data_IF_818728136681
#
_entry.id   IF_818728136681
#
_cell.length_a   1.000
_cell.length_b   1.000
_cell.length_c   1.000
_cell.angle_alpha   90.00
_cell.angle_beta   90.00
_cell.angle_gamma   90.00
#
_symmetry.space_group_name_H-M   'P 1'
#
loop_
_entity.id
_entity.type
_entity.pdbx_description
1 polymer ?
#
# COMPACT_ATOMS: atom_id res chain seq x y z
N UNK A 1 50.22 -10.70 -6.19
CA UNK A 1 50.46 -11.93 -6.11
C UNK A 1 50.20 -12.36 -4.90
N UNK A 2 49.81 -14.13 -4.96
CA UNK A 2 50.05 -15.22 -4.17
C UNK A 2 49.11 -15.05 -3.00
N UNK A 3 48.15 -15.52 -3.00
CA UNK A 3 47.48 -17.11 -3.03
C UNK A 3 48.31 -17.51 -1.52
N UNK A 4 47.54 -18.26 -0.18
CA UNK A 4 46.91 -19.60 -0.32
C UNK A 4 45.70 -19.57 1.08
N UNK A 5 44.74 -19.70 0.73
CA UNK A 5 43.50 -21.08 1.15
C UNK A 5 44.09 -21.97 2.79
N UNK A 6 43.70 -21.71 3.56
CA UNK A 6 43.46 -23.25 4.04
C UNK A 6 42.50 -23.68 5.37
N UNK A 7 41.29 -23.65 5.22
CA UNK A 7 40.00 -24.78 5.75
C UNK A 7 40.29 -25.48 6.70
N UNK A 8 39.55 -26.11 7.42
CA UNK A 8 38.15 -26.48 7.76
C UNK A 8 37.82 -27.12 8.86
N UNK A 9 36.96 -27.19 10.29
CA UNK A 9 36.31 -28.64 10.88
C UNK A 9 34.82 -27.49 12.21
N UNK A 10 33.95 -27.50 11.51
CA UNK A 10 33.14 -29.14 11.96
C UNK A 10 31.62 -28.84 11.93
N UNK A 11 31.54 -30.07 11.42
CA UNK A 11 30.04 -30.84 10.68
C UNK A 11 28.94 -30.90 11.90
N UNK A 12 27.69 -30.49 11.81
CA UNK A 12 26.68 -31.55 12.87
C UNK A 12 25.91 -31.78 11.52
N UNK A 13 25.54 -33.22 11.71
CA UNK A 13 24.58 -34.11 11.38
C UNK A 13 23.30 -34.10 12.27
N UNK A 14 22.47 -34.18 11.89
CA UNK A 14 21.22 -34.76 12.61
C UNK A 14 20.11 -35.51 11.25
N UNK A 15 20.08 -36.76 11.72
CA UNK A 15 18.91 -38.05 11.14
C UNK A 15 17.17 -37.58 11.22
N UNK A 16 16.74 -37.25 10.24
CA UNK A 16 15.34 -37.37 10.15
C UNK A 16 15.33 -38.87 11.00
N UNK A 17 13.74 -38.76 11.94
CA UNK A 17 13.00 -39.61 11.82
C UNK A 17 11.63 -39.91 11.66
N UNK A 18 11.39 -40.86 11.17
CA UNK A 18 10.20 -41.18 10.27
C UNK A 18 8.82 -41.85 11.44
N UNK A 19 7.85 -41.67 11.45
CA UNK A 19 6.54 -42.09 12.45
C UNK A 19 7.02 -43.70 11.98
N UNK A 20 5.89 -44.32 13.17
CA UNK A 20 5.95 -45.84 13.18
C UNK A 20 4.83 -46.14 14.31
N UNK A 21 3.62 -46.40 14.30
CA UNK A 21 2.48 -46.44 15.58
C UNK A 21 2.44 -48.46 15.21
N UNK A 22 2.28 -48.64 16.68
CA UNK A 22 1.82 -50.04 17.37
C UNK A 22 0.54 -50.35 18.56
N UNK A 23 0.17 -51.21 19.14
CA UNK A 23 -1.43 -51.60 18.33
C UNK A 23 -2.15 -51.76 19.39
N UNK A 24 -3.26 -52.13 18.93
CA UNK A 24 -4.31 -52.21 19.96
C UNK A 24 -5.11 -54.18 19.17
N UNK A 25 -5.08 -55.27 20.82
CA UNK A 25 -5.25 -56.32 20.79
C UNK A 25 -7.00 -56.66 20.03
N UNK A 26 -6.82 -57.81 19.96
CA UNK A 26 -7.83 -58.85 18.68
C UNK A 26 -9.07 -59.14 19.97
N UNK A 27 -10.01 -59.49 19.44
CA UNK A 27 -11.26 -60.14 19.85
C UNK A 27 -12.20 -60.58 18.70
N UNK A 28 -12.04 -61.66 18.28
CA UNK A 28 -12.89 -62.69 17.96
C UNK A 28 -14.44 -62.76 17.97
N UNK A 29 -15.71 -63.20 16.52
CA UNK A 29 -15.78 -63.65 15.64
C UNK A 29 -17.62 -63.61 15.20
N UNK A 30 -17.71 -63.94 14.18
CA UNK A 30 -18.79 -64.93 13.47
C UNK A 30 -19.01 -64.30 12.77
N UNK A 31 -19.36 -64.37 11.37
CA UNK A 31 -20.29 -64.40 10.16
C UNK A 31 -21.20 -65.44 10.32
N UNK A 32 -22.52 -65.57 9.85
CA UNK A 32 -22.93 -65.29 8.02
C UNK A 32 -23.68 -64.80 7.74
N UNK A 33 -24.12 -64.46 6.41
CA UNK A 33 -25.31 -65.26 5.24
C UNK A 33 -25.34 -63.77 4.25
N UNK A 34 -25.37 -64.57 3.36
CA UNK A 34 -25.41 -63.98 1.67
C UNK A 34 -26.68 -63.62 1.42
N UNK A 35 -26.69 -62.58 0.86
CA UNK A 35 -27.79 -62.23 0.06
C UNK A 35 -27.20 -61.53 -1.29
N UNK A 36 -27.75 -62.13 -2.43
CA UNK A 36 -27.36 -61.43 -4.13
C UNK A 36 -28.27 -60.78 -4.29
N UNK A 37 -28.47 -59.49 -4.81
CA UNK A 37 -29.06 -58.70 -5.78
C UNK A 37 -28.40 -57.65 -7.11
N UNK A 38 -28.26 -57.90 -7.65
CA UNK A 38 -27.89 -57.43 -9.22
C UNK A 38 -29.10 -56.00 -8.90
N UNK A 39 -28.56 -54.68 -9.33
CA UNK A 39 -29.08 -53.99 -10.39
C UNK A 39 -28.03 -52.63 -10.65
N UNK A 40 -27.94 -52.32 -12.06
CA UNK A 40 -27.69 -51.01 -12.66
C UNK A 40 -25.81 -50.89 -12.33
N UNK A 41 -25.70 -51.47 -14.11
CA UNK A 41 -24.66 -51.18 -14.56
C UNK A 41 -24.73 -50.06 -15.79
N UNK A 42 -24.71 -48.80 -15.42
CA UNK A 42 -24.60 -47.98 -16.77
C UNK A 42 -24.28 -47.16 -15.91
N UNK A 43 -23.28 -46.13 -16.81
CA UNK A 43 -23.16 -44.59 -16.92
C UNK A 43 -22.12 -44.37 -15.20
N UNK A 44 -21.05 -44.06 -15.09
CA UNK A 44 -19.91 -43.16 -14.71
C UNK A 44 -18.82 -43.11 -15.21
N UNK A 45 -18.42 -43.29 -16.15
CA UNK A 45 -17.13 -43.59 -16.85
C UNK A 45 -16.62 -42.47 -18.03
N UNK A 46 -17.67 -41.66 -17.74
CA UNK A 46 -17.47 -40.11 -18.48
C UNK A 46 -17.53 -39.34 -17.50
N UNK A 47 -16.69 -39.00 -16.34
CA UNK A 47 -16.49 -38.03 -15.45
C UNK A 47 -15.36 -37.86 -15.13
N UNK A 48 -14.15 -38.31 -15.37
CA UNK A 48 -12.83 -37.41 -15.15
C UNK A 48 -12.93 -36.14 -16.14
N UNK A 49 -13.32 -35.54 -16.70
CA UNK A 49 -13.07 -34.60 -17.74
C UNK A 49 -12.16 -33.59 -17.03
N UNK A 50 -10.64 -33.86 -16.93
CA UNK A 50 -9.88 -33.13 -16.30
C UNK A 50 -10.29 -31.52 -16.60
N UNK A 51 -10.74 -31.17 -14.88
CA UNK A 51 -10.54 -29.62 -14.84
C UNK A 51 -8.78 -29.59 -14.63
N UNK A 52 -8.05 -29.54 -16.41
CA UNK A 52 -7.02 -28.84 -16.41
C UNK A 52 -7.59 -27.58 -16.70
N UNK A 53 -7.07 -26.90 -15.38
CA UNK A 53 -6.94 -25.13 -15.91
C UNK A 53 -6.45 -25.12 -17.63
N UNK A 54 -7.13 -25.07 -18.65
CA UNK A 54 -6.69 -24.38 -19.97
C UNK A 54 -6.11 -23.10 -19.54
N UNK A 55 -4.85 -22.87 -19.59
CA UNK A 55 -4.01 -21.84 -19.05
C UNK A 55 -4.08 -20.77 -20.50
N UNK A 56 -5.12 -20.16 -20.11
CA UNK A 56 -5.81 -19.34 -21.17
C UNK A 56 -4.66 -18.54 -21.40
N UNK A 57 -4.36 -18.54 -22.98
CA UNK A 57 -2.87 -17.67 -23.50
C UNK A 57 -3.39 -16.56 -23.98
N UNK A 58 -3.07 -16.44 -23.23
CA UNK A 58 -3.05 -14.69 -22.62
C UNK A 58 -1.87 -13.74 -24.12
N UNK A 59 -2.78 -13.34 -24.71
CA UNK A 59 -2.41 -12.63 -25.74
C UNK A 59 -2.32 -11.07 -25.08
N UNK A 60 -0.86 -10.74 -24.91
CA UNK A 60 -0.87 -9.46 -24.70
C UNK A 60 -0.05 -8.41 -25.79
N UNK A 61 -0.28 -7.47 -25.63
CA UNK A 61 -0.37 -6.48 -27.10
C UNK A 61 0.78 -5.06 -26.28
N UNK A 62 1.68 -4.74 -26.60
CA UNK A 62 2.56 -3.00 -25.93
C UNK A 62 2.29 -2.00 -26.81
N UNK A 63 1.63 -1.25 -26.23
CA UNK A 63 1.23 0.12 -27.08
C UNK A 63 2.12 1.02 -26.46
N UNK A 64 2.83 2.11 -26.83
CA UNK A 64 3.07 3.46 -26.54
C UNK A 64 1.74 4.45 -26.03
N UNK A 65 1.65 5.11 -24.88
CA UNK A 65 0.33 6.03 -24.91
C UNK A 65 0.67 7.18 -24.74
N UNK A 66 2.21 7.64 -24.54
CA UNK A 66 2.88 8.94 -24.18
C UNK A 66 3.86 9.19 -24.94
N UNK A 67 3.89 10.35 -25.84
CA UNK A 67 4.85 10.84 -27.33
C UNK A 67 5.56 12.25 -26.46
N UNK A 68 6.83 12.50 -27.50
CA UNK A 68 7.58 14.18 -26.81
C UNK A 68 8.02 13.97 -25.48
N UNK A 69 8.41 15.35 -25.26
CA UNK A 69 10.40 15.10 -24.50
C UNK A 69 10.00 15.01 -23.01
N UNK A 70 8.42 14.93 -22.17
CA UNK A 70 7.77 15.27 -21.44
C UNK A 70 7.98 13.37 -20.99
N UNK A 71 8.20 13.36 -19.31
CA UNK A 71 7.60 12.05 -18.56
C UNK A 71 6.53 12.06 -18.05
N UNK A 72 6.23 10.88 -17.99
CA UNK A 72 4.48 10.73 -17.73
C UNK A 72 4.94 9.37 -16.15
N UNK A 73 3.69 9.34 -15.05
CA UNK A 73 4.04 8.23 -14.38
C UNK A 73 3.25 8.63 -13.86
N UNK A 74 2.48 7.68 -12.59
CA UNK A 74 1.14 7.70 -11.97
C UNK A 74 2.16 7.64 -10.20
N UNK A 75 2.98 6.94 -10.02
CA UNK A 75 3.26 6.89 -8.68
C UNK A 75 3.34 5.31 -8.51
N UNK A 76 3.85 4.60 -7.31
CA UNK A 76 3.49 3.48 -7.14
C UNK A 76 3.37 3.46 -5.67
N UNK A 77 1.92 2.81 -5.46
CA UNK A 77 1.70 2.33 -3.79
C UNK A 77 0.80 1.32 -3.76
N UNK A 78 0.93 0.02 -3.46
CA UNK A 78 -0.07 -0.82 -3.24
C UNK A 78 -0.97 -0.61 -2.40
N UNK A 79 -1.74 0.64 -2.63
CA UNK A 79 -3.07 0.72 -2.12
C UNK A 79 -3.86 -0.12 -2.43
N UNK A 80 -5.17 -0.26 -1.95
CA UNK A 80 -6.52 -1.88 -2.62
C UNK A 80 -6.81 -1.06 -3.53
N UNK A 81 -6.86 -1.50 -4.49
CA UNK A 81 -7.75 -1.11 -5.89
C UNK A 81 -7.41 0.65 -6.24
N UNK A 82 -5.88 0.58 -6.08
CA UNK A 82 -5.58 1.74 -6.93
C UNK A 82 -5.02 1.28 -8.44
N UNK A 83 -5.69 1.90 -9.17
CA UNK A 83 -5.55 1.90 -10.80
C UNK A 83 -5.39 3.44 -11.59
N UNK A 84 -4.35 3.58 -12.16
CA UNK A 84 -4.42 4.46 -13.23
C UNK A 84 -5.65 5.09 -13.72
N UNK A 85 -6.46 3.69 -14.21
CA UNK A 85 -7.59 3.82 -15.03
C UNK A 85 -8.51 4.51 -14.40
N UNK A 86 -9.54 5.52 -14.82
CA UNK A 86 -10.46 5.45 -13.90
C UNK A 86 -12.26 4.38 -14.90
N UNK A 87 -12.95 4.71 -13.77
CA UNK A 87 -14.15 2.89 -13.78
C UNK A 87 -14.26 3.06 -15.14
N UNK A 88 -14.45 4.09 -16.03
CA UNK A 88 -15.11 3.84 -17.09
C UNK A 88 -13.95 3.20 -18.15
N UNK A 89 -12.43 2.63 -18.29
CA UNK A 89 -11.63 2.57 -19.27
C UNK A 89 -11.30 3.26 -19.93
N UNK A 90 -11.43 4.57 -19.93
CA UNK A 90 -10.91 5.56 -21.07
C UNK A 90 -9.75 6.26 -20.31
N UNK A 91 -10.20 7.14 -19.27
CA UNK A 91 -8.85 7.74 -18.95
C UNK A 91 -7.90 7.61 -17.82
N UNK A 92 -6.54 7.27 -18.41
CA UNK A 92 -5.34 7.43 -17.57
C UNK A 92 -4.78 8.43 -16.79
N UNK A 93 -4.40 8.50 -15.54
CA UNK A 93 -4.43 9.62 -14.55
C UNK A 93 -2.87 9.50 -14.43
N UNK A 94 -2.13 10.71 -14.82
CA UNK A 94 -0.49 10.44 -14.42
C UNK A 94 0.09 11.91 -13.93
N UNK A 95 0.87 12.07 -13.40
CA UNK A 95 1.52 13.22 -13.13
C UNK A 95 2.60 13.25 -14.84
N UNK A 96 2.66 14.68 -15.24
CA UNK A 96 3.68 14.87 -16.09
C UNK A 96 4.70 16.29 -16.06
N UNK A 97 6.28 15.30 -15.73
CA UNK A 97 7.35 16.48 -15.33
C UNK A 97 8.07 16.44 -16.53
N UNK A 98 9.05 17.90 -16.68
CA UNK A 98 10.17 17.84 -17.32
C UNK A 98 11.51 17.22 -17.38
N UNK A 99 11.12 16.63 -16.28
CA UNK A 99 12.71 15.59 -16.04
C UNK A 99 12.60 14.50 -15.05
N UNK A 100 13.00 13.35 -14.84
CA UNK A 100 13.35 11.96 -14.15
C UNK A 100 14.48 11.80 -13.38
N UNK A 101 15.62 12.64 -13.53
CA UNK A 101 17.40 12.58 -13.31
C UNK A 101 17.66 13.40 -12.05
N UNK A 102 16.57 13.46 -10.96
CA UNK A 102 17.12 14.28 -10.10
C UNK A 102 16.03 14.28 -9.05
N UNK A 103 16.11 14.76 -7.67
CA UNK A 103 14.75 14.36 -7.02
C UNK A 103 13.99 16.15 -7.31
N UNK A 104 13.31 15.69 -6.83
CA UNK A 104 12.17 17.54 -6.82
C UNK A 104 12.70 18.56 -5.55
N UNK A 105 12.66 19.46 -6.32
CA UNK A 105 12.95 20.27 -5.26
C UNK A 105 11.68 21.35 -4.64
N UNK A 106 11.53 22.09 -3.90
CA UNK A 106 10.45 22.38 -3.42
C UNK A 106 9.31 23.60 -4.46
N UNK A 107 10.54 23.87 -5.18
CA UNK A 107 9.67 25.19 -6.35
C UNK A 107 9.45 24.09 -7.34
N UNK A 108 9.61 22.74 -7.85
CA UNK A 108 9.34 21.59 -8.54
C UNK A 108 7.66 21.48 -8.58
N UNK A 109 7.25 21.64 -9.79
CA UNK A 109 5.80 21.47 -9.98
C UNK A 109 5.55 20.13 -11.16
N UNK A 110 4.91 19.43 -11.17
CA UNK A 110 4.82 18.44 -12.03
C UNK A 110 2.79 18.81 -11.93
N UNK A 111 2.28 18.58 -13.17
CA UNK A 111 1.42 18.70 -14.17
C UNK A 111 0.56 17.33 -13.86
N UNK A 112 -0.73 17.88 -13.38
CA UNK A 112 -1.76 16.35 -13.27
C UNK A 112 -2.34 16.54 -14.40
N UNK A 113 -2.01 15.46 -15.43
CA UNK A 113 -2.86 15.11 -16.72
C UNK A 113 -3.51 13.60 -16.96
N UNK A 114 -4.38 13.65 -17.72
CA UNK A 114 -5.47 12.58 -18.08
C UNK A 114 -5.06 12.25 -19.72
N UNK A 115 -4.46 11.11 -19.62
CA UNK A 115 -4.15 10.49 -21.01
C UNK A 115 -5.65 10.17 -21.45
N UNK A 116 -6.69 10.72 -22.82
CA UNK A 116 -7.75 10.01 -23.36
C UNK A 116 -7.03 8.73 -24.13
N UNK A 117 -7.57 7.63 -23.92
CA UNK A 117 -6.98 6.90 -24.91
C UNK A 117 -8.69 6.68 -25.84
N UNK A 118 -9.48 6.82 -25.48
CA UNK A 118 -10.55 7.02 -27.04
C UNK A 118 -10.35 7.78 -27.73
N UNK A 119 -9.38 9.21 -27.69
CA UNK A 119 -8.89 10.27 -28.66
C UNK A 119 -7.87 10.29 -28.59
N UNK A 120 -7.15 9.24 -29.50
CA UNK A 120 -5.06 8.92 -29.75
C UNK A 120 -4.75 9.28 -28.96
N UNK A 121 -4.71 8.64 -27.55
CA UNK A 121 -4.18 8.76 -26.46
C UNK A 121 -3.56 10.37 -26.12
N UNK A 122 -4.45 11.40 -26.16
CA UNK A 122 -4.21 12.72 -26.06
C UNK A 122 -4.23 13.15 -24.10
N UNK A 123 -2.54 13.77 -24.66
CA UNK A 123 -2.71 14.46 -23.13
C UNK A 123 -3.13 15.47 -22.88
N UNK A 124 -4.04 15.48 -21.58
CA UNK A 124 -5.08 17.18 -21.14
C UNK A 124 -4.61 17.39 -19.79
N UNK A 125 -3.63 18.50 -19.68
CA UNK A 125 -3.42 19.43 -18.68
C UNK A 125 -4.82 19.36 -17.93
N UNK A 126 -4.95 18.92 -16.59
CA UNK A 126 -5.94 19.37 -15.53
C UNK A 126 -5.96 20.35 -14.48
N UNK A 127 -4.47 20.13 -13.55
CA UNK A 127 -3.96 20.96 -13.01
C UNK A 127 -2.63 21.10 -12.52
N UNK A 128 -2.11 21.12 -11.84
CA UNK A 128 -0.54 21.44 -11.16
C UNK A 128 -0.35 21.51 -9.43
N UNK A 129 0.67 20.24 -9.58
CA UNK A 129 0.92 20.03 -8.11
C UNK A 129 2.50 19.95 -7.63
N UNK A 130 2.37 20.14 -6.31
CA UNK A 130 3.99 20.89 -5.68
C UNK A 130 3.83 19.54 -4.55
N UNK A 131 3.24 18.76 -4.24
CA UNK A 131 3.02 18.07 -3.71
C UNK A 131 3.32 16.40 -4.09
N UNK A 132 4.49 15.79 -4.53
CA UNK A 132 5.01 14.78 -5.86
C UNK A 132 6.61 14.45 -5.40
N UNK A 133 6.26 13.14 -5.64
CA UNK A 133 8.07 12.51 -5.33
C UNK A 133 7.71 11.27 -6.80
N UNK A 134 8.88 11.15 -6.82
CA UNK A 134 8.98 9.92 -7.88
C UNK A 134 8.57 8.42 -7.47
N UNK A 135 8.22 8.55 -6.47
CA UNK A 135 8.38 6.84 -5.58
C UNK A 135 6.62 6.68 -5.97
N UNK A 136 5.81 7.63 -5.02
CA UNK A 136 4.18 7.67 -4.52
C UNK A 136 3.90 8.54 -5.42
N UNK A 137 4.59 9.53 -6.38
CA UNK A 137 4.13 10.47 -7.19
C UNK A 137 3.33 11.31 -6.22
N UNK A 138 1.79 11.49 -6.21
CA UNK A 138 0.81 12.90 -5.65
C UNK A 138 -0.35 11.74 -4.95
N UNK A 139 -0.22 10.19 -4.45
CA UNK A 139 -1.25 9.92 -4.35
C UNK A 139 -2.12 10.13 -4.81
N UNK A 140 -2.23 9.95 -5.88
CA UNK A 140 -3.09 9.49 -6.69
C UNK A 140 -4.34 8.26 -6.54
N UNK A 141 -5.66 8.73 -6.68
CA UNK A 141 -6.75 7.85 -6.10
C UNK A 141 -8.15 8.08 -7.12
N UNK A 142 -8.72 7.42 -7.82
CA UNK A 142 -10.05 7.63 -7.99
C UNK A 142 -11.06 7.20 -7.32
N UNK A 143 -11.85 8.50 -6.88
CA UNK A 143 -12.75 8.54 -5.64
C UNK A 143 -13.76 7.66 -5.80
N UNK A 144 -13.65 6.12 -4.83
CA UNK A 144 -14.63 5.09 -5.00
C UNK A 144 -16.39 5.29 -5.36
N UNK A 145 -16.63 6.02 -4.58
CA UNK A 145 -17.89 7.37 -5.00
C UNK A 145 -18.55 7.62 -5.92
N UNK A 146 -17.23 8.03 -6.70
CA UNK A 146 -17.38 8.36 -8.62
C UNK A 146 -16.28 8.27 -9.62
N UNK A 147 -15.89 7.15 -9.35
CA UNK A 147 -14.70 6.63 -10.19
C UNK A 147 -14.40 6.64 -10.85
N UNK A 148 -15.54 6.97 -12.02
CA UNK A 148 -15.69 7.58 -13.41
C UNK A 148 -14.94 9.03 -13.35
N UNK A 149 -15.09 10.00 -12.60
CA UNK A 149 -15.18 11.75 -13.14
C UNK A 149 -14.22 12.00 -12.10
N UNK A 150 -14.01 11.87 -10.58
CA UNK A 150 -13.30 12.50 -9.50
C UNK A 150 -12.25 11.29 -9.10
N UNK A 151 -11.20 12.02 -8.65
CA UNK A 151 -10.22 11.77 -8.13
C UNK A 151 -9.37 12.64 -6.82
N UNK A 152 -8.76 11.94 -6.16
CA UNK A 152 -7.68 12.29 -5.50
C UNK A 152 -6.65 12.63 -5.54
N UNK A 153 -5.91 13.84 -5.00
CA UNK A 153 -4.42 14.11 -5.46
C UNK A 153 -4.35 14.76 -4.33
N UNK A 154 -2.67 14.85 -3.88
CA UNK A 154 -2.39 15.99 -2.42
C UNK A 154 -1.53 17.02 -3.28
N UNK A 155 -2.05 18.52 -2.91
CA UNK A 155 -1.21 19.98 -3.20
C UNK A 155 -0.74 20.44 -2.35
N UNK A 156 0.49 21.28 -2.98
CA UNK A 156 1.44 22.15 -1.80
C UNK A 156 0.84 23.86 -2.11
N UNK A 157 0.82 24.37 -0.92
CA UNK A 157 0.08 25.98 -1.21
C UNK A 157 1.70 26.87 -1.72
N UNK A 158 1.86 27.12 -2.32
CA UNK A 158 3.30 27.93 -2.60
C UNK A 158 3.45 29.21 -1.92
N UNK A 159 2.39 29.69 -1.59
CA UNK A 159 2.14 30.67 -0.65
C UNK A 159 2.33 30.56 1.28
N UNK A 160 1.43 29.76 1.71
CA UNK A 160 1.42 28.86 3.12
C UNK A 160 2.24 27.73 3.18
N UNK A 161 2.73 27.44 1.98
CA UNK A 161 3.79 25.92 2.30
C UNK A 161 2.74 24.65 2.87
N UNK A 162 1.95 24.77 2.92
CA UNK A 162 0.93 23.79 3.89
C UNK A 162 0.13 22.77 2.39
N UNK A 163 0.19 21.61 2.65
CA UNK A 163 0.27 20.72 1.90
C UNK A 163 -0.97 19.90 2.36
N UNK A 164 -2.20 19.97 1.02
CA UNK A 164 -3.55 19.58 1.53
C UNK A 164 -4.22 18.38 0.57
N UNK A 165 -5.43 17.92 0.86
CA UNK A 165 -5.84 16.91 -0.55
C UNK A 165 -6.73 17.98 -0.99
N UNK A 166 -6.77 17.12 -2.59
CA UNK A 166 -7.77 18.09 -3.16
C UNK A 166 -8.62 16.66 -3.87
N UNK A 167 -9.92 17.55 -4.02
CA UNK A 167 -10.70 16.22 -4.72
C UNK A 167 -11.19 17.18 -6.29
N UNK A 168 -10.50 16.53 -7.11
CA UNK A 168 -10.91 17.01 -9.02
C UNK A 168 -11.95 16.51 -9.49
N UNK A 169 -12.86 16.98 -10.21
CA UNK A 169 -13.42 16.70 -11.05
C UNK A 169 -13.44 17.05 -12.61
N UNK A 170 -13.34 15.70 -13.00
CA UNK A 170 -12.82 16.32 -14.51
C UNK A 170 -14.30 16.52 -16.00
N UNK A 171 -15.50 16.30 -15.73
CA UNK A 171 -16.41 16.29 -16.15
C UNK A 171 -17.06 17.97 -15.63
N UNK A 172 -16.40 18.77 -14.71
CA UNK A 172 -16.74 20.09 -14.24
C UNK A 172 -15.30 20.93 -14.64
N UNK A 173 -14.27 20.20 -14.77
CA UNK A 173 -12.87 20.82 -15.18
C UNK A 173 -12.16 21.49 -13.50
N UNK A 174 -12.91 21.16 -12.40
CA UNK A 174 -12.27 21.95 -11.42
C UNK A 174 -11.94 21.05 -10.03
N UNK A 175 -11.80 21.58 -9.33
CA UNK A 175 -10.83 21.37 -8.16
C UNK A 175 -12.45 21.67 -7.12
N UNK A 176 -13.05 20.29 -7.01
CA UNK A 176 -14.61 20.34 -6.37
C UNK A 176 -14.68 20.67 -4.76
N UNK A 177 -13.29 20.05 -4.01
CA UNK A 177 -13.04 20.19 -2.69
C UNK A 177 -11.30 20.16 -2.49
N UNK A 178 -11.06 20.91 -1.31
CA UNK A 178 -9.88 21.05 -0.73
C UNK A 178 -10.06 20.31 0.50
N UNK A 179 -9.31 19.73 1.17
CA UNK A 179 -8.74 19.26 2.66
C UNK A 179 -8.06 19.60 2.87
N UNK A 180 -8.00 20.76 3.92
CA UNK A 180 -6.72 21.92 4.89
C UNK A 180 -6.65 21.58 5.85
N UNK A 181 -5.53 21.58 6.63
CA UNK A 181 -6.10 21.17 8.42
C UNK A 181 -4.07 22.41 8.80
N UNK A 182 -5.12 23.35 9.46
CA UNK A 182 -4.44 24.11 9.82
C UNK A 182 -2.96 23.45 11.26
N UNK A 183 -1.76 23.93 11.11
CA UNK A 183 -0.80 23.29 11.90
C UNK A 183 -0.04 22.12 11.98
N UNK A 184 -0.85 21.19 11.39
CA UNK A 184 -0.49 20.03 10.81
C UNK A 184 -0.69 19.57 9.14
N UNK A 185 0.95 19.70 8.80
CA UNK A 185 1.10 19.60 7.40
C UNK A 185 0.46 17.55 7.03
N UNK A 186 -0.62 17.15 7.44
CA UNK A 186 -1.06 15.93 7.00
C UNK A 186 -1.98 16.16 5.49
N UNK A 187 -1.84 15.05 4.46
CA UNK A 187 -2.55 15.26 3.50
C UNK A 187 -2.97 13.25 3.22
N UNK A 188 -3.96 12.98 2.45
CA UNK A 188 -3.75 12.09 1.49
C UNK A 188 -2.69 10.99 2.06
N UNK A 189 -2.41 9.62 2.61
CA UNK A 189 -1.56 8.72 2.48
C UNK A 189 -2.14 6.95 1.76
N UNK A 190 -3.94 7.24 1.67
CA UNK A 190 -4.43 5.81 1.20
C UNK A 190 -5.51 6.39 1.26
N UNK A 191 -6.82 6.46 0.38
CA UNK A 191 -7.89 6.43 0.36
C UNK A 191 -8.72 5.15 0.38
N UNK A 192 -9.81 5.19 1.05
CA UNK A 192 -10.64 4.03 1.34
C UNK A 192 -11.22 3.41 0.59
N UNK A 193 -11.05 1.91 -0.13
CA UNK A 193 -12.11 1.61 -1.07
C UNK A 193 -13.34 2.13 -1.05
N UNK A 194 -14.11 2.07 0.24
CA UNK A 194 -15.31 2.21 0.12
C UNK A 194 -15.58 3.45 -0.33
N UNK A 195 -14.68 4.47 0.06
CA UNK A 195 -14.72 5.63 -0.49
C UNK A 195 -15.37 6.89 0.47
N UNK A 196 -15.84 6.50 1.50
CA UNK A 196 -16.22 7.22 2.60
C UNK A 196 -15.04 8.47 3.52
N UNK A 197 -13.98 7.34 3.61
CA UNK A 197 -12.36 8.25 4.53
C UNK A 197 -11.54 8.06 3.50
N UNK A 198 -10.56 8.43 3.90
CA UNK A 198 -9.25 8.84 3.14
C UNK A 198 -8.12 8.29 5.09
N UNK A 199 -7.19 7.75 4.21
CA UNK A 199 -6.10 8.02 5.56
C UNK A 199 -5.06 9.36 5.22
N UNK A 200 -4.23 9.83 6.35
CA UNK A 200 -3.64 10.89 6.79
C UNK A 200 -2.41 10.81 6.72
N UNK A 201 -1.12 11.20 6.62
CA UNK A 201 -0.13 11.36 7.30
C UNK A 201 0.59 12.66 7.38
N UNK A 202 1.48 12.99 8.37
CA UNK A 202 2.50 14.34 8.40
C UNK A 202 3.34 14.04 6.94
N UNK A 203 3.18 14.77 6.22
CA UNK A 203 4.19 14.57 5.00
C UNK A 203 5.28 15.47 5.56
N UNK A 204 5.76 16.57 6.23
CA UNK A 204 6.84 17.10 6.75
C UNK A 204 7.93 15.98 7.62
N UNK A 205 7.16 14.99 8.15
CA UNK A 205 8.09 14.44 8.76
C UNK A 205 8.25 13.35 8.06
N UNK A 206 7.66 13.04 6.75
CA UNK A 206 7.80 12.35 5.39
C UNK A 206 9.20 12.90 5.05
N UNK A 207 8.99 14.19 4.79
CA UNK A 207 10.00 14.85 4.31
C UNK A 207 11.17 14.91 4.85
N UNK A 208 11.32 15.19 5.90
CA UNK A 208 12.26 15.13 7.08
C UNK A 208 13.18 13.76 7.08
N UNK A 209 12.33 12.63 7.59
CA UNK A 209 12.85 11.03 7.72
C UNK A 209 13.14 10.27 6.58
N UNK A 210 11.95 10.53 5.39
CA UNK A 210 12.02 9.43 4.50
C UNK A 210 12.19 10.60 2.88
N UNK A 211 12.74 11.20 2.80
CA UNK A 211 12.93 12.45 1.41
C UNK A 211 12.28 11.89 -0.04
N UNK A 212 12.72 10.42 -0.17
CA UNK A 212 12.52 9.43 -1.29
C UNK A 212 10.86 9.42 -1.30
N UNK A 213 10.26 9.70 -0.51
CA UNK A 213 8.32 9.69 -0.18
C UNK A 213 7.50 10.64 0.54
N UNK A 214 8.89 11.45 0.77
CA UNK A 214 8.14 12.81 1.08
C UNK A 214 7.97 13.70 0.07
N UNK A 215 7.09 14.92 0.72
CA UNK A 215 6.99 16.19 -0.22
C UNK A 215 8.17 17.43 0.19
N UNK A 216 9.28 17.63 -1.03
CA UNK A 216 10.46 18.69 -0.47
C UNK A 216 9.56 20.12 -0.13
N UNK A 217 10.19 20.33 0.87
CA UNK A 217 9.71 21.80 1.50
C UNK A 217 8.96 21.76 2.54
N UNK A 218 8.25 20.99 2.78
CA UNK A 218 7.49 21.30 4.28
C UNK A 218 8.24 20.92 5.52
N UNK A 219 7.44 21.76 5.86
CA UNK A 219 8.03 21.95 7.57
C UNK A 219 7.85 20.68 8.25
N UNK A 220 8.10 20.08 9.12
CA UNK A 220 7.83 19.19 10.33
C UNK A 220 7.31 20.22 11.87
N UNK A 221 6.55 20.67 12.27
CA UNK A 221 6.18 21.00 13.45
C UNK A 221 6.42 20.08 14.99
N UNK A 222 6.89 18.64 14.38
CA UNK A 222 6.74 17.42 15.61
C UNK A 222 8.29 16.81 15.97
N UNK A 223 9.44 17.84 15.11
CA UNK A 223 10.75 17.40 14.93
C UNK A 223 11.14 17.55 16.04
N UNK A 224 10.76 18.02 17.13
CA UNK A 224 11.06 17.86 18.42
C UNK A 224 10.70 16.97 19.14
N UNK A 225 9.98 16.04 18.84
CA UNK A 225 9.46 14.97 19.92
C UNK A 225 9.68 13.61 18.43
N UNK A 226 10.24 12.23 19.25
CA UNK A 226 10.54 11.43 18.17
C UNK A 226 9.52 10.64 18.00
N UNK A 227 8.71 10.36 18.97
CA UNK A 227 7.12 9.57 19.00
C UNK A 227 5.88 10.54 19.53
N UNK A 228 4.97 11.66 18.70
CA UNK A 228 4.21 12.49 19.59
C UNK A 228 2.76 11.62 19.44
N UNK A 229 2.21 12.09 20.70
CA UNK A 229 0.87 11.48 20.69
C UNK A 229 -0.48 12.32 20.21
N UNK A 230 0.22 13.19 19.10
CA UNK A 230 -0.98 13.77 18.60
C UNK A 230 -0.65 13.94 16.61
N UNK A 231 0.46 12.82 16.44
CA UNK A 231 0.75 12.60 15.02
C UNK A 231 0.83 11.14 14.66
N UNK A 232 0.33 10.76 13.73
CA UNK A 232 0.93 9.61 13.37
C UNK A 232 -0.51 8.88 12.12
N UNK A 233 -1.03 7.97 12.20
CA UNK A 233 -2.32 8.12 10.91
C UNK A 233 -3.58 8.79 11.34
N UNK A 234 -4.12 9.39 10.65
CA UNK A 234 -5.47 10.41 10.48
C UNK A 234 -6.08 9.38 10.06
N UNK A 235 -7.57 9.76 10.20
CA UNK A 235 -8.83 9.42 9.36
C UNK A 235 -9.59 10.46 9.21
N UNK A 236 -10.08 10.71 7.73
CA UNK A 236 -10.14 11.63 6.87
C UNK A 236 -11.89 11.41 6.69
N UNK A 237 -12.92 11.78 7.11
CA UNK A 237 -13.96 11.63 6.14
C UNK A 237 -14.04 12.30 5.18
N UNK A 238 -14.48 11.87 3.59
CA UNK A 238 -14.49 12.09 2.95
C UNK A 238 -15.83 13.92 2.77
N UNK A 239 -16.76 13.13 3.29
CA UNK A 239 -17.94 14.14 3.27
C UNK A 239 -17.88 15.30 4.23
N UNK A 240 -17.35 15.38 4.87
CA UNK A 240 -17.69 16.16 6.10
C UNK A 240 -16.15 17.01 6.17
N UNK A 241 -15.22 16.11 6.02
CA UNK A 241 -13.43 16.84 6.38
C UNK A 241 -13.35 16.74 7.55
N UNK A 242 -13.83 15.96 8.70
CA UNK A 242 -13.97 15.65 9.55
C UNK A 242 -12.68 14.75 9.87
N UNK A 243 -11.45 15.41 10.58
CA UNK A 243 -10.23 14.21 11.00
C UNK A 243 -10.01 14.21 12.42
N UNK A 244 -10.02 12.71 12.42
CA UNK A 244 -9.75 11.82 13.77
C UNK A 244 -8.53 11.09 13.85
N UNK A 245 -7.53 11.52 14.61
CA UNK A 245 -6.44 10.57 14.57
C UNK A 245 -6.47 9.04 15.26
N UNK A 246 -6.26 8.19 14.16
CA UNK A 246 -6.60 7.25 14.28
C UNK A 246 -5.43 6.34 15.16
N UNK A 247 -3.94 6.04 14.98
CA UNK A 247 -3.16 5.81 15.21
C UNK A 247 -1.89 6.87 15.96
N UNK A 248 -1.35 7.05 17.25
CA UNK A 248 -0.48 7.76 17.56
C UNK A 248 0.90 6.73 17.13
N UNK A 249 1.90 7.53 16.80
CA UNK A 249 3.57 7.53 17.00
C UNK A 249 3.86 7.35 18.56
N UNK A 250 3.01 7.74 19.58
CA UNK A 250 3.48 7.08 20.75
C UNK A 250 2.88 5.85 21.39
N UNK A 251 1.76 5.68 20.64
CA UNK A 251 1.17 4.44 20.85
C UNK A 251 1.64 3.20 20.06
N UNK A 252 2.29 3.56 19.15
CA UNK A 252 3.34 2.29 17.78
C UNK A 252 4.49 2.27 18.61
N UNK A 253 5.26 3.26 19.79
CA UNK A 253 6.69 3.32 20.43
C UNK A 253 6.03 2.32 21.26
N UNK A 254 5.04 2.81 22.53
CA UNK A 254 4.70 1.69 23.24
C UNK A 254 4.42 0.14 22.96
N UNK A 255 3.76 -0.15 21.74
CA UNK A 255 3.53 -1.07 21.76
C UNK A 255 4.47 -1.93 21.02
N UNK A 256 5.96 -1.03 20.62
CA UNK A 256 6.98 -1.32 20.42
C UNK A 256 8.41 -1.96 21.16
N UNK A 257 8.05 -1.23 22.25
CA UNK A 257 9.13 -0.94 23.41
C UNK A 257 9.92 -1.91 23.88
N UNK A 258 9.53 -3.13 23.85
CA UNK A 258 10.66 -4.25 24.02
C UNK A 258 11.10 -4.77 23.01
N UNK A 259 10.68 -4.79 21.97
CA UNK A 259 11.03 -5.49 20.76
C UNK A 259 12.13 -4.82 19.60
N UNK A 260 12.82 -3.50 20.03
CA UNK A 260 13.99 -3.04 19.51
C UNK A 260 14.72 -2.45 20.92
N UNK A 261 15.68 -2.55 20.61
CA UNK A 261 16.90 -1.90 21.49
C UNK A 261 16.98 -0.14 21.74
N UNK A 262 16.88 0.00 20.73
CA UNK A 262 17.12 1.63 20.05
C UNK A 262 16.32 2.80 20.05
N UNK A 263 14.96 1.94 20.34
CA UNK A 263 13.30 2.78 20.29
C UNK A 263 13.56 3.93 20.55
N UNK A 264 14.16 4.46 21.77
CA UNK A 264 13.73 5.19 22.40
C UNK A 264 14.90 6.63 21.42
N UNK A 265 16.40 6.41 20.72
CA UNK A 265 16.89 7.26 20.13
C UNK A 265 16.59 7.29 18.95
N UNK A 266 14.84 7.33 18.42
CA UNK A 266 15.26 7.11 16.83
C UNK A 266 13.83 7.84 16.78
N UNK A 267 13.07 8.61 15.71
CA UNK A 267 11.98 9.19 15.01
C UNK A 267 11.66 8.28 13.74
N UNK A 268 10.24 8.17 15.04
CA UNK A 268 9.16 7.58 13.91
C UNK A 268 8.61 7.77 12.61
N UNK A 269 8.39 7.37 11.68
CA UNK A 269 8.08 7.63 10.28
C UNK A 269 7.14 6.01 10.26
N UNK A 270 5.75 6.39 9.32
CA UNK A 270 5.06 5.66 8.57
C UNK A 270 5.07 5.74 7.19
N UNK A 271 5.40 4.00 6.95
CA UNK A 271 5.05 4.31 5.30
C UNK A 271 4.08 2.85 4.88
N UNK A 272 3.12 3.10 3.89
CA UNK A 272 1.94 2.32 3.19
C UNK A 272 1.00 2.29 4.14
N UNK A 273 0.03 3.31 4.33
CA UNK A 273 -0.71 3.17 4.91
C UNK A 273 -2.29 2.75 4.34
N UNK A 274 -2.37 1.58 4.06
CA UNK A 274 -2.84 0.60 3.02
C UNK A 274 -4.38 -0.05 3.97
N UNK A 275 -5.70 0.70 3.43
CA UNK A 275 -6.90 0.44 3.56
C UNK A 275 -7.03 -1.44 3.01
N UNK A 276 -7.89 -1.88 4.14
CA UNK A 276 -8.22 -2.83 3.68
C UNK A 276 -9.69 -2.99 2.78
N UNK A 277 -9.58 -4.30 1.77
CA UNK A 277 -10.94 -4.32 0.72
C UNK A 277 -12.13 -3.60 1.36
N UNK A 278 -12.54 -4.27 2.24
CA UNK A 278 -13.75 -3.42 3.51
C UNK A 278 -13.74 -2.19 3.63
N UNK A 279 -12.53 -1.88 4.32
CA UNK A 279 -12.68 -0.49 4.66
C UNK A 279 -12.61 -0.81 5.96
N UNK A 280 -12.20 -1.96 6.64
CA UNK A 280 -12.45 -2.16 8.18
C UNK A 280 -11.19 -2.07 9.19
N UNK A 281 -9.67 -2.82 8.31
CA UNK A 281 -8.66 -2.62 8.95
C UNK A 281 -7.45 -1.92 7.98
N UNK A 282 -6.56 -1.33 8.29
CA UNK A 282 -5.47 -0.51 8.37
C UNK A 282 -4.38 -1.40 8.45
N UNK A 283 -3.76 -1.68 7.64
CA UNK A 283 -2.18 -2.16 7.43
C UNK A 283 -1.31 -0.98 7.33
N UNK A 284 0.02 -1.22 7.87
CA UNK A 284 0.78 0.06 7.56
C UNK A 284 2.12 -0.57 8.31
N UNK A 285 3.50 0.05 7.87
CA UNK A 285 4.26 -0.02 8.60
C UNK A 285 5.70 1.05 9.42
N UNK A 286 5.29 0.92 10.87
CA UNK A 286 5.98 1.61 11.97
C UNK A 286 7.19 1.64 11.61
N UNK A 287 8.11 2.75 11.00
CA UNK A 287 9.30 2.60 10.73
C UNK A 287 10.25 3.87 11.79
N UNK A 288 11.55 3.15 11.42
CA UNK A 288 12.38 4.69 12.25
C UNK A 288 14.21 3.78 12.34
N UNK A 289 15.06 4.97 11.65
CA UNK A 289 16.47 4.76 11.49
C UNK A 289 17.11 5.19 12.64
N UNK A 290 17.80 4.83 12.78
CA UNK A 290 19.04 5.08 13.52
C UNK A 290 20.32 5.66 12.64
N UNK A 291 20.66 6.90 12.75
CA UNK A 291 21.93 7.97 11.51
C UNK A 291 20.78 7.50 10.17
N UNK A 292 21.63 7.31 9.12
CA UNK A 292 21.30 7.09 8.00
C UNK A 292 20.72 5.93 7.27
N UNK A 293 21.40 5.40 8.01
CA UNK A 293 22.26 3.71 6.90
C UNK A 293 21.35 2.79 7.88
N UNK A 294 21.19 2.62 9.33
CA UNK A 294 20.18 1.68 9.75
C UNK A 294 19.02 1.75 9.76
N UNK A 295 18.28 0.65 9.79
CA UNK A 295 16.65 0.17 10.05
C UNK A 295 16.42 0.18 11.39
N UNK A 296 16.28 0.93 12.32
CA UNK A 296 16.09 0.67 14.05
C UNK A 296 14.93 -0.33 14.07
N UNK A 297 13.98 0.52 13.61
CA UNK A 297 12.34 -0.38 13.38
C UNK A 297 11.58 -0.09 11.90
N UNK A 298 11.50 -1.53 11.95
CA UNK A 298 10.60 -2.15 10.78
C UNK A 298 9.73 -2.54 11.15
N UNK A 299 8.40 -2.51 11.81
CA UNK A 299 7.57 -3.45 12.05
C UNK A 299 5.85 -2.73 11.35
N UNK A 300 5.52 -4.06 10.51
CA UNK A 300 4.63 -4.28 10.30
C UNK A 300 3.35 -4.22 11.46
N UNK A 301 2.15 -3.52 11.32
CA UNK A 301 1.26 -3.60 12.11
C UNK A 301 -0.31 -2.94 11.53
N UNK A 302 -1.38 -3.76 12.09
CA UNK A 302 -2.76 -3.37 11.60
C UNK A 302 -3.46 -2.83 12.60
N UNK A 303 -4.66 -2.02 12.66
CA UNK A 303 -5.52 -1.55 13.21
C UNK A 303 -6.80 -1.75 12.64
N UNK A 304 -7.72 -1.61 13.11
CA UNK A 304 -8.97 -1.36 13.19
C UNK A 304 -9.46 0.25 12.64
N UNK A 305 -10.22 0.25 11.30
CA UNK A 305 -10.85 2.08 11.16
C UNK A 305 -11.47 2.72 12.49
N UNK A 306 -12.07 1.75 13.29
CA UNK A 306 -12.77 2.66 14.60
C UNK A 306 -11.75 2.93 15.61
N UNK A 307 -10.39 2.42 16.13
CA UNK A 307 -9.16 2.85 16.36
C UNK A 307 -8.42 1.53 17.42
N UNK A 308 -9.44 0.44 17.22
CA UNK A 308 -9.20 -1.05 17.95
C UNK A 308 -8.30 -1.42 17.90
N UNK A 309 -8.31 -2.60 18.46
CA UNK A 309 -7.20 -3.76 18.01
C UNK A 309 -5.76 -3.98 17.39
N UNK A 310 -4.85 -2.45 17.44
CA UNK A 310 -3.79 -2.07 17.56
C UNK A 310 -2.74 -3.14 17.33
N UNK A 311 -2.21 -3.75 16.56
CA UNK A 311 -1.55 -5.35 16.93
C UNK A 311 -0.03 -4.92 15.95
N UNK A 312 1.06 -5.78 16.02
CA UNK A 312 2.04 -5.81 15.40
C UNK A 312 2.22 -7.41 14.46
N UNK A 313 2.85 -7.30 13.05
CA UNK A 313 3.00 -8.80 12.34
C UNK A 313 4.75 -9.69 12.66
N UNK A 314 4.50 -9.95 11.96
CA UNK A 314 6.17 -10.78 11.08
C UNK A 314 6.10 -10.22 9.92
N UNK A 315 7.57 -9.61 9.52
CA UNK A 315 7.30 -8.99 8.57
C UNK A 315 7.32 -10.16 7.13
N UNK A 316 6.60 -9.77 6.50
CA UNK A 316 7.01 -10.78 4.91
C UNK A 316 6.83 -10.02 3.90
N UNK A 317 7.05 -8.81 3.60
CA UNK A 317 7.55 -8.20 3.06
C UNK A 317 8.13 -6.29 3.01
N UNK A 318 8.59 -5.48 2.20
CA UNK A 318 8.44 -4.09 1.85
C UNK A 318 7.15 -3.53 1.73
N UNK A 319 6.18 -4.18 0.13
CA UNK A 319 5.40 -3.78 -0.30
C UNK A 319 3.82 -4.95 -0.43
N UNK A 320 3.25 -5.09 1.00
CA UNK A 320 2.43 -6.24 0.92
C UNK A 320 0.99 -5.52 0.77
N UNK A 321 0.09 -6.60 0.05
CA UNK A 321 -1.54 -6.14 -0.83
C UNK A 321 -2.36 -6.87 0.25
N UNK A 322 -3.69 -6.44 0.37
CA UNK A 322 -4.81 -7.03 0.80
C UNK A 322 -5.43 -8.54 -0.07
N UNK A 323 -5.19 -9.96 -0.05
CA UNK A 323 -5.62 -10.92 -1.43
C UNK A 323 -7.28 -10.98 -1.15
N UNK A 324 -7.51 -11.16 -0.07
CA UNK A 324 -9.15 -11.46 -0.52
C UNK A 324 -9.75 -10.92 1.06
N UNK A 325 -10.94 -10.27 1.10
CA UNK A 325 -11.62 -10.27 2.17
C UNK A 325 -11.43 -9.65 3.16
N UNK A 326 -10.50 -8.59 3.47
CA UNK A 326 -10.82 -7.82 4.47
C UNK A 326 -10.68 -6.30 4.11
#
# INVERSE_FOLDING_TARGET
MKNTQSNPRSLIQHPFRACRPLPCSCGRATRPRCALYFFLFVFAVHGIAAFASESANLKLTVEQITFGPKHHFFGYIGQSKTIPWNAGGRYILALRTGYHDHMPEPGDAADVVLIDTEQANKVLRLDQTRAWNFQQGTMFYWNPASAKTQFFFNDRDPKTQQVFTVLYDIERRRRIREYRFNNVPVANGGVSPTGDFFLAINYGRMARLRPVTGYPGLADPTAQVAAPGNDGIFRVEVATGRRKLLVSFRQLRDLLWNKHEKINEVDFYINHSLCSRSGDLVYFFARARFGDKSMAVNAPCSIRTDGTGLMTHEYIGGHPEWDEGS
#
